data_IF_729207528017
#
_entry.id   IF_729207528017
#
_cell.length_a   1.000
_cell.length_b   1.000
_cell.length_c   1.000
_cell.angle_alpha   90.00
_cell.angle_beta   90.00
_cell.angle_gamma   90.00
#
_symmetry.space_group_name_H-M   'P 1'
#
loop_
_entity.id
_entity.type
_entity.pdbx_description
1 polymer ?
#
# COMPACT_ATOMS: atom_id res chain seq x y z
N UNK A 1 1.85 -46.55 -6.61
CA UNK A 1 1.05 -47.33 -5.74
C UNK A 1 0.37 -45.52 -4.86
N UNK A 2 -1.14 -45.51 -6.32
CA UNK A 2 -1.56 -44.10 -6.28
C UNK A 2 -2.29 -44.20 -4.80
N UNK A 3 -2.28 -43.74 -3.96
CA UNK A 3 -3.57 -43.63 -2.68
C UNK A 3 -4.79 -42.94 -3.10
N UNK A 4 -5.91 -43.86 -2.89
CA UNK A 4 -7.00 -43.35 -3.06
C UNK A 4 -7.77 -42.27 -2.13
N UNK A 5 -8.16 -40.83 -2.53
CA UNK A 5 -8.75 -39.62 -1.83
C UNK A 5 -9.80 -40.29 -0.52
N UNK A 6 -9.28 -39.34 0.68
CA UNK A 6 -10.27 -39.75 1.16
C UNK A 6 -11.70 -39.82 1.67
N UNK A 7 -12.28 -40.56 1.76
CA UNK A 7 -13.89 -40.51 1.97
C UNK A 7 -14.96 -39.29 2.18
N UNK A 8 -13.98 -38.10 2.38
CA UNK A 8 -14.84 -37.11 2.95
C UNK A 8 -15.06 -35.68 1.75
N UNK A 9 -14.15 -36.47 0.67
CA UNK A 9 -13.58 -35.61 -0.64
C UNK A 9 -15.46 -35.89 -1.53
N UNK A 10 -16.24 -36.86 -1.40
CA UNK A 10 -17.13 -37.66 -2.34
C UNK A 10 -18.19 -36.57 -1.75
N UNK A 11 -18.43 -35.46 -1.35
CA UNK A 11 -20.02 -34.85 -0.99
C UNK A 11 -19.52 -33.04 -1.29
N UNK A 12 -18.88 -32.66 -1.70
CA UNK A 12 -18.64 -31.46 -2.48
C UNK A 12 -19.85 -31.42 -3.54
N UNK A 13 -21.42 -30.73 -3.32
CA UNK A 13 -21.86 -30.38 -4.50
C UNK A 13 -21.33 -30.00 -5.61
N UNK A 14 -22.06 -30.55 -6.89
CA UNK A 14 -21.32 -30.27 -7.84
C UNK A 14 -21.42 -28.92 -8.72
N UNK A 15 -22.46 -28.35 -8.08
CA UNK A 15 -22.09 -26.74 -8.30
C UNK A 15 -21.24 -26.16 -8.19
N UNK A 16 -20.14 -26.18 -7.00
CA UNK A 16 -18.83 -25.48 -7.00
C UNK A 16 -17.97 -25.67 -8.24
N UNK A 17 -18.38 -26.75 -8.82
CA UNK A 17 -17.06 -26.73 -9.69
C UNK A 17 -16.81 -25.56 -11.67
N UNK A 18 -17.84 -25.01 -11.58
CA UNK A 18 -18.43 -24.69 -12.82
C UNK A 18 -18.38 -23.34 -13.02
N UNK A 19 -17.49 -22.56 -12.33
CA UNK A 19 -16.51 -21.05 -12.34
C UNK A 19 -15.43 -21.10 -11.52
N UNK A 20 -14.80 -21.94 -11.59
CA UNK A 20 -13.49 -22.35 -11.18
C UNK A 20 -12.68 -21.46 -13.14
N UNK A 21 -13.48 -20.18 -13.17
CA UNK A 21 -12.24 -19.56 -14.08
C UNK A 21 -11.29 -19.87 -13.45
N UNK A 22 -10.31 -19.92 -13.99
CA UNK A 22 -8.33 -19.74 -13.19
C UNK A 22 -8.40 -18.48 -13.12
N UNK A 23 -8.71 -18.61 -11.81
CA UNK A 23 -8.32 -16.78 -11.10
C UNK A 23 -6.78 -17.28 -11.27
N UNK A 24 -6.42 -17.23 -12.11
CA UNK A 24 -4.62 -16.00 -12.52
C UNK A 24 -4.77 -14.94 -11.45
N UNK A 25 -4.80 -15.35 -10.16
CA UNK A 25 -4.89 -14.09 -9.31
C UNK A 25 -3.06 -13.07 -9.87
N UNK A 26 -4.16 -12.32 -10.70
CA UNK A 26 -2.97 -11.31 -11.30
C UNK A 26 -2.08 -10.42 -10.26
N UNK A 27 -0.64 -10.69 -9.85
CA UNK A 27 -0.52 -9.85 -8.63
C UNK A 27 -0.31 -8.77 -8.71
N UNK A 28 -0.75 -8.37 -9.84
CA UNK A 28 -0.87 -6.62 -10.44
C UNK A 28 -2.84 -6.13 -10.28
N UNK A 29 -3.06 -7.42 -9.62
CA UNK A 29 -4.81 -6.88 -9.22
C UNK A 29 -4.68 -6.43 -7.50
N UNK A 30 -3.73 -6.82 -6.81
CA UNK A 30 -3.75 -6.73 -5.23
C UNK A 30 -4.47 -5.50 -4.49
N UNK A 31 -3.62 -4.33 -5.17
CA UNK A 31 -3.64 -2.92 -4.78
C UNK A 31 -5.07 -2.55 -5.01
N UNK A 32 -5.44 -2.71 -5.93
CA UNK A 32 -6.88 -2.36 -6.62
C UNK A 32 -7.75 -2.71 -5.89
N UNK A 33 -7.72 -4.49 -5.59
CA UNK A 33 -8.79 -5.01 -4.56
C UNK A 33 -8.79 -4.61 -3.14
N UNK A 34 -7.49 -4.50 -3.06
CA UNK A 34 -7.67 -3.57 -0.99
C UNK A 34 -8.68 -2.60 -1.20
N UNK A 35 -8.09 -1.88 -2.05
CA UNK A 35 -9.25 -0.15 -1.97
C UNK A 35 -10.51 -0.32 -2.32
N UNK A 36 -10.85 -1.38 -3.12
CA UNK A 36 -12.28 -1.22 -3.44
C UNK A 36 -13.21 -1.31 -2.84
N UNK A 37 -13.45 -1.75 -1.65
CA UNK A 37 -14.51 -1.67 -0.79
C UNK A 37 -14.20 -0.30 -0.29
N UNK A 38 -13.29 0.01 0.17
CA UNK A 38 -13.29 1.63 1.15
C UNK A 38 -13.22 2.65 -0.53
N UNK A 39 -13.29 2.37 -1.71
CA UNK A 39 -13.68 3.47 -2.98
C UNK A 39 -15.18 3.05 -3.46
N UNK A 40 -16.01 1.99 -2.82
CA UNK A 40 -17.54 1.73 -2.96
C UNK A 40 -17.72 2.52 -1.74
N UNK A 41 -17.39 2.32 -0.44
CA UNK A 41 -18.15 2.77 0.79
C UNK A 41 -17.95 4.62 0.35
N UNK A 42 -16.98 5.08 0.00
CA UNK A 42 -16.14 6.80 -0.30
C UNK A 42 -17.62 6.62 -1.41
N UNK A 43 -17.46 6.23 -2.28
CA UNK A 43 -18.29 6.34 -3.83
C UNK A 43 -16.83 7.25 -4.75
N UNK A 44 -15.86 6.47 -4.31
CA UNK A 44 -14.86 7.36 -4.92
C UNK A 44 -14.49 6.54 -6.45
N UNK A 45 -14.19 6.90 -7.95
CA UNK A 45 -13.56 5.96 -8.67
C UNK A 45 -12.40 5.82 -8.20
N UNK A 46 -11.90 4.55 -8.61
CA UNK A 46 -10.76 3.93 -8.62
C UNK A 46 -9.95 4.57 -9.83
N UNK A 47 -8.83 5.09 -9.88
CA UNK A 47 -8.32 5.65 -10.97
C UNK A 47 -6.85 4.21 -11.52
N UNK A 48 -7.31 2.89 -12.11
CA UNK A 48 -6.28 1.71 -12.25
C UNK A 48 -5.85 1.96 -13.37
N UNK A 49 -5.59 2.83 -14.29
CA UNK A 49 -5.46 3.14 -15.75
C UNK A 49 -3.66 3.26 -15.52
N UNK A 50 -3.17 3.19 -14.47
CA UNK A 50 -1.38 3.31 -14.39
C UNK A 50 -0.85 2.19 -13.74
N UNK A 51 0.16 1.44 -14.60
CA UNK A 51 0.34 0.24 -14.83
C UNK A 51 1.36 0.57 -13.14
N UNK A 52 2.21 -0.90 -12.93
CA UNK A 52 2.90 -0.70 -11.52
C UNK A 52 4.19 -0.47 -11.47
N UNK A 53 5.11 -0.49 -12.96
CA UNK A 53 6.09 -0.28 -13.23
C UNK A 53 6.24 1.71 -13.44
N UNK A 54 5.20 2.26 -13.48
CA UNK A 54 4.85 3.76 -14.03
C UNK A 54 4.92 4.29 -12.89
N UNK A 55 5.03 4.61 -11.91
CA UNK A 55 4.88 5.06 -10.41
C UNK A 55 5.83 6.79 -10.91
N UNK A 56 6.70 6.89 -11.94
CA UNK A 56 6.04 8.59 -12.27
C UNK A 56 4.69 9.09 -12.87
N UNK A 57 4.37 7.88 -13.56
CA UNK A 57 2.95 8.44 -14.26
C UNK A 57 2.14 8.84 -12.87
N UNK A 58 2.74 7.95 -11.91
CA UNK A 58 1.09 8.00 -10.80
C UNK A 58 1.17 9.17 -10.31
N UNK A 59 2.93 9.69 -9.84
CA UNK A 59 3.12 10.95 -9.49
C UNK A 59 2.50 12.36 -9.88
N UNK A 60 2.91 12.04 -11.16
CA UNK A 60 1.97 13.03 -12.24
C UNK A 60 0.02 13.17 -12.25
N UNK A 61 -0.14 11.90 -12.14
CA UNK A 61 -1.99 12.07 -12.12
C UNK A 61 -2.41 12.45 -10.25
N UNK A 62 -1.35 12.10 -9.56
CA UNK A 62 -1.59 12.45 -8.15
C UNK A 62 -1.61 14.59 -7.96
N UNK A 63 -0.05 14.50 -8.54
CA UNK A 63 -0.17 16.32 -8.80
C UNK A 63 -1.01 16.93 -9.86
N UNK A 64 -1.37 16.31 -11.26
CA UNK A 64 -2.49 16.68 -11.56
C UNK A 64 -3.96 16.61 -11.16
N UNK A 65 -4.32 16.70 -10.02
CA UNK A 65 -5.68 16.40 -9.24
C UNK A 65 -5.97 17.38 -9.02
N UNK A 66 -7.12 18.05 -9.41
CA UNK A 66 -7.38 19.59 -8.85
C UNK A 66 -8.86 19.92 -8.07
N UNK A 67 -9.28 18.75 -7.73
CA UNK A 67 -10.13 18.11 -6.84
C UNK A 67 -10.34 18.67 -5.55
N UNK A 68 -11.36 19.04 -5.03
CA UNK A 68 -11.45 18.97 -3.10
C UNK A 68 -11.09 17.86 -2.57
N UNK A 69 -10.36 17.68 -1.32
CA UNK A 69 -10.02 16.95 -0.37
C UNK A 69 -8.33 16.21 -1.05
N UNK A 70 -8.25 15.04 -0.44
CA UNK A 70 -6.99 14.30 -0.20
C UNK A 70 -6.43 13.32 -1.39
N UNK A 71 -5.39 13.13 -1.61
CA UNK A 71 -5.40 11.98 -2.66
C UNK A 71 -4.31 10.76 -2.22
N UNK A 72 -4.80 9.88 -1.90
CA UNK A 72 -4.70 8.66 -1.19
C UNK A 72 -3.60 7.59 -2.17
N UNK A 73 -2.56 7.73 -2.72
CA UNK A 73 -1.59 6.61 -3.31
C UNK A 73 -0.92 5.30 -2.41
N UNK A 74 -2.16 4.32 -3.17
CA UNK A 74 -1.41 2.89 -2.45
C UNK A 74 -0.84 2.31 -4.05
N UNK A 75 0.63 1.82 -3.41
CA UNK A 75 1.16 1.09 -4.27
C UNK A 75 2.35 -0.10 -3.44
N UNK A 76 3.31 -0.66 -4.22
CA UNK A 76 4.24 -1.46 -3.68
C UNK A 76 5.25 -0.77 -3.49
N UNK A 77 5.53 -1.09 -1.78
CA UNK A 77 6.78 -0.36 -0.56
C UNK A 77 8.01 -0.04 -1.56
N UNK A 78 8.76 -0.95 -2.29
CA UNK A 78 10.02 -0.34 -3.13
C UNK A 78 9.49 0.98 -4.16
N UNK A 79 8.29 1.38 -4.27
CA UNK A 79 8.29 2.30 -5.49
C UNK A 79 7.53 3.65 -4.69
N UNK A 80 7.47 3.49 -3.38
CA UNK A 80 6.54 4.56 -2.67
C UNK A 80 7.96 5.57 -2.51
N UNK A 81 9.20 5.37 -2.52
CA UNK A 81 10.30 6.12 -2.38
C UNK A 81 10.87 6.57 -3.71
N UNK A 82 10.41 6.38 -4.83
CA UNK A 82 10.37 6.73 -6.30
C UNK A 82 8.81 7.57 -6.83
N UNK A 83 7.32 7.63 -6.04
CA UNK A 83 6.47 8.29 -5.96
C UNK A 83 6.78 9.57 -5.35
N UNK A 84 7.26 9.76 -4.19
CA UNK A 84 7.76 10.74 -3.19
C UNK A 84 8.56 11.49 -3.92
N UNK A 85 9.97 10.96 -4.15
CA UNK A 85 10.65 11.58 -5.24
C UNK A 85 9.85 12.04 -6.43
N UNK A 86 9.70 12.35 -6.98
CA UNK A 86 8.51 12.05 -8.67
C UNK A 86 7.49 13.21 -8.06
N UNK A 87 6.75 13.35 -7.00
CA UNK A 87 6.28 14.31 -6.46
C UNK A 87 7.02 15.91 -6.09
N UNK A 88 8.32 15.48 -5.55
CA UNK A 88 8.77 16.60 -5.23
C UNK A 88 9.43 16.95 -3.66
N UNK A 89 9.12 15.59 -2.84
CA UNK A 89 9.32 15.52 -1.80
C UNK A 89 10.93 14.93 -1.65
N UNK A 90 11.42 16.15 -0.66
CA UNK A 90 12.98 16.37 -0.15
C UNK A 90 13.33 15.59 0.92
N UNK A 91 12.42 15.30 1.73
CA UNK A 91 13.04 13.88 3.00
C UNK A 91 12.01 13.93 4.11
N UNK A 92 12.05 13.91 5.08
CA UNK A 92 11.17 13.84 6.23
C UNK A 92 11.29 15.07 7.12
N UNK A 93 9.99 15.78 7.56
CA UNK A 93 10.01 16.94 8.76
C UNK A 93 10.65 16.22 9.93
N UNK A 94 11.65 17.40 10.93
CA UNK A 94 12.11 16.65 11.96
C UNK A 94 11.19 16.31 12.88
N UNK A 95 10.02 16.94 12.97
CA UNK A 95 8.85 16.68 13.80
C UNK A 95 8.79 14.92 13.55
N UNK A 96 9.30 14.18 12.48
CA UNK A 96 8.56 12.75 12.40
C UNK A 96 9.76 12.30 13.60
N UNK A 97 10.89 12.54 13.71
CA UNK A 97 12.20 11.91 14.32
C UNK A 97 12.73 11.33 13.63
N UNK A 98 12.24 10.80 12.16
CA UNK A 98 13.25 10.84 10.75
C UNK A 98 14.19 10.93 10.28
N UNK A 99 15.03 10.15 9.74
CA UNK A 99 16.41 11.12 9.06
C UNK A 99 16.72 10.67 7.71
N UNK A 100 17.50 11.20 6.81
CA UNK A 100 18.26 10.55 5.90
C UNK A 100 17.56 10.71 4.31
N UNK A 101 17.77 9.92 3.80
CA UNK A 101 16.58 9.83 2.58
C UNK A 101 15.40 8.97 2.54
N UNK A 102 14.55 9.56 1.49
CA UNK A 102 13.35 8.76 1.61
C UNK A 102 12.88 7.35 1.07
N UNK A 103 12.96 6.92 2.07
CA UNK A 103 12.74 5.24 2.08
C UNK A 103 11.71 4.22 3.15
N UNK A 104 10.98 3.84 2.20
CA UNK A 104 9.83 2.69 3.09
C UNK A 104 10.50 1.33 3.77
N UNK A 105 10.27 1.40 4.85
CA UNK A 105 11.01 0.16 5.41
C UNK A 105 10.23 -1.26 4.76
N UNK A 106 11.29 -2.33 3.99
CA UNK A 106 10.89 -3.16 3.21
C UNK A 106 10.44 -4.55 4.43
N UNK A 107 10.30 -4.78 5.33
CA UNK A 107 9.59 -5.31 6.79
C UNK A 107 8.08 -4.44 7.37
N UNK A 108 7.76 -3.56 6.51
CA UNK A 108 6.41 -3.01 6.81
C UNK A 108 5.18 -3.13 5.72
N UNK A 109 4.07 -2.41 5.93
CA UNK A 109 3.11 -2.26 5.02
C UNK A 109 1.75 -1.66 5.48
N UNK A 110 2.37 -1.09 6.87
CA UNK A 110 1.01 -0.25 8.13
C UNK A 110 1.73 0.98 7.95
N UNK A 111 2.36 1.67 7.14
CA UNK A 111 2.35 3.04 7.51
C UNK A 111 2.21 3.77 6.31
N UNK A 112 1.63 5.08 6.77
CA UNK A 112 1.01 5.82 6.31
C UNK A 112 2.04 7.36 6.27
N UNK A 113 2.37 7.87 5.13
CA UNK A 113 2.93 8.87 4.94
C UNK A 113 2.04 10.34 4.54
N UNK A 114 1.84 10.93 5.47
CA UNK A 114 1.62 12.34 5.21
C UNK A 114 1.95 13.57 4.82
N UNK A 115 1.53 13.76 3.52
CA UNK A 115 2.33 15.10 3.01
C UNK A 115 1.55 16.06 2.92
N UNK A 116 1.37 17.11 3.72
CA UNK A 116 0.49 18.63 3.45
C UNK A 116 1.13 19.43 2.53
N UNK A 117 0.36 19.85 1.75
CA UNK A 117 0.69 21.61 1.12
C UNK A 117 2.11 22.24 1.79
N UNK A 118 3.15 21.98 1.62
CA UNK A 118 3.53 22.54 0.41
C UNK A 118 3.79 21.09 -0.71
N UNK A 119 3.55 20.11 0.10
CA UNK A 119 4.23 18.96 -0.91
C UNK A 119 5.84 19.03 -0.79
N UNK A 120 6.60 19.32 0.18
CA UNK A 120 8.05 18.99 0.16
C UNK A 120 8.53 18.21 1.28
N UNK A 121 7.85 18.25 2.05
CA UNK A 121 8.54 16.95 3.18
C UNK A 121 7.29 16.19 4.08
N UNK A 122 7.68 15.02 3.87
CA UNK A 122 6.60 13.70 5.18
C UNK A 122 6.39 14.49 6.31
N UNK A 123 5.64 14.74 7.00
CA UNK A 123 5.53 15.54 8.17
C UNK A 123 4.98 14.53 9.29
N UNK A 124 4.65 13.34 8.68
CA UNK A 124 4.06 12.42 9.64
C UNK A 124 4.05 11.29 8.98
N UNK A 125 4.51 10.18 9.95
CA UNK A 125 4.65 8.80 9.52
C UNK A 125 3.65 7.94 10.76
N UNK A 126 2.19 7.59 9.78
CA UNK A 126 1.15 6.91 11.23
C UNK A 126 1.76 5.20 10.82
N UNK A 127 1.19 4.75 12.19
CA UNK A 127 0.95 2.98 11.93
C UNK A 127 -0.51 3.25 12.17
N UNK A 128 -1.08 2.13 11.63
CA UNK A 128 -2.60 1.61 11.59
C UNK A 128 -2.73 0.85 13.14
N UNK A 129 -1.48 0.55 13.82
CA UNK A 129 -1.38 0.31 15.40
C UNK A 129 -1.85 -1.29 15.26
N UNK A 130 -1.22 -2.10 14.50
CA UNK A 130 -1.53 -4.01 14.44
C UNK A 130 -1.10 -4.49 15.84
N UNK A 131 -1.71 -5.09 15.97
CA UNK A 131 -1.21 -5.56 17.26
C UNK A 131 0.24 -7.07 16.64
N UNK A 132 1.00 -7.38 17.24
CA UNK A 132 2.30 -7.89 17.03
C UNK A 132 3.50 -6.93 15.75
N UNK A 133 3.13 -6.07 15.00
CA UNK A 133 3.58 -5.05 14.57
C UNK A 133 4.41 -4.19 14.76
N UNK A 134 3.53 -3.42 15.53
CA UNK A 134 3.93 -2.28 16.23
C UNK A 134 4.88 -2.34 17.70
N UNK A 135 5.09 -3.28 18.09
CA UNK A 135 5.76 -4.24 19.33
C UNK A 135 7.36 -4.37 18.72
N UNK A 136 8.02 -4.50 17.29
CA UNK A 136 9.05 -4.34 17.30
C UNK A 136 9.71 -3.04 17.31
N UNK A 137 10.89 -2.80 17.69
CA UNK A 137 11.79 -1.45 17.32
C UNK A 137 11.51 -1.00 15.95
N UNK A 138 11.37 0.01 15.60
CA UNK A 138 10.81 0.27 14.04
C UNK A 138 12.14 1.11 13.52
N UNK A 139 13.13 0.92 12.39
CA UNK A 139 13.81 1.92 12.11
C UNK A 139 13.49 1.94 10.71
N UNK A 140 13.97 3.30 10.27
CA UNK A 140 13.93 3.67 8.50
C UNK A 140 15.62 3.22 8.49
N UNK A 141 15.86 3.17 7.26
CA UNK A 141 16.80 3.46 6.60
C UNK A 141 18.24 3.51 7.33
N UNK A 142 18.06 5.19 7.67
CA UNK A 142 18.82 5.52 8.59
C UNK A 142 19.68 5.10 10.09
N UNK A 143 18.67 3.70 10.78
CA UNK A 143 18.33 3.38 11.89
C UNK A 143 17.28 4.09 12.51
N UNK A 144 16.74 5.31 12.08
CA UNK A 144 16.00 5.92 13.16
C UNK A 144 14.30 5.34 13.57
N UNK A 145 14.23 5.78 14.93
CA UNK A 145 13.09 4.98 15.62
C UNK A 145 11.79 5.38 15.61
N UNK A 146 10.99 4.76 14.61
CA UNK A 146 9.08 5.39 15.06
C UNK A 146 9.38 6.08 16.35
N UNK A 147 8.83 7.08 16.39
CA UNK A 147 8.80 7.83 17.64
C UNK A 147 7.44 7.31 18.10
N UNK A 148 6.94 6.64 19.64
CA UNK A 148 6.02 6.32 20.19
C UNK A 148 4.69 6.83 20.30
N UNK A 149 4.13 6.79 19.08
CA UNK A 149 2.61 8.00 19.03
C UNK A 149 1.85 7.47 20.77
N UNK A 150 2.04 8.61 21.42
CA UNK A 150 1.06 8.97 22.58
C UNK A 150 0.01 8.56 22.46
#
# INVERSE_FOLDING_TARGET
MVRSPPKWAEKIPRDCQTKAKSAQLDSRLRPVDTVKPLAKELNIKIHDSVQRDQYDKAARKALSFKGPGNVLICWEHHALAGIAKAIGIQGYAASTGWTGEIEYPDSRFDLIWVVPPPYTEITEVRSEKVPVLDNAVQTNACGDVLPTQT
#
